data_IF_145133879160
#
_entry.id   IF_145133879160
#
_cell.length_a   1.000
_cell.length_b   1.000
_cell.length_c   1.000
_cell.angle_alpha   90.00
_cell.angle_beta   90.00
_cell.angle_gamma   90.00
#
_symmetry.space_group_name_H-M   'P 1'
#
loop_
_entity.id
_entity.type
_entity.pdbx_description
1 polymer ?
#
# COMPACT_ATOMS: atom_id res chain seq x y z
N UNK A 1 -37.71 1.58 61.26
CA UNK A 1 -36.07 2.12 61.13
C UNK A 1 -35.53 2.69 60.17
N UNK A 2 -35.49 4.17 59.80
CA UNK A 2 -35.51 4.11 58.67
C UNK A 2 -34.13 4.40 58.69
N UNK A 3 -33.44 3.38 56.68
CA UNK A 3 -31.88 3.25 56.97
C UNK A 3 -31.13 4.36 56.94
N UNK A 4 -30.73 5.81 57.47
CA UNK A 4 -29.93 6.54 57.27
C UNK A 4 -29.25 6.26 56.01
N UNK A 5 -28.87 6.70 55.10
CA UNK A 5 -28.60 6.38 53.84
C UNK A 5 -27.13 7.40 53.98
N UNK A 6 -25.90 7.20 53.11
CA UNK A 6 -24.73 8.04 53.06
C UNK A 6 -24.79 9.71 52.47
N UNK A 7 -26.10 9.88 52.06
CA UNK A 7 -26.34 11.22 52.18
C UNK A 7 -26.84 12.11 53.10
N UNK A 8 -26.83 11.01 54.26
CA UNK A 8 -27.26 11.92 55.41
C UNK A 8 -26.61 12.34 56.50
N UNK A 9 -24.72 11.68 56.03
CA UNK A 9 -24.07 12.14 56.68
C UNK A 9 -23.63 13.72 56.82
N UNK A 10 -23.36 14.18 57.89
CA UNK A 10 -23.26 15.70 58.22
C UNK A 10 -24.12 16.34 59.01
N UNK A 11 -25.57 16.28 58.70
CA UNK A 11 -26.82 17.27 59.36
C UNK A 11 -26.78 16.67 61.06
N UNK A 12 -27.37 15.31 61.38
CA UNK A 12 -27.47 15.15 62.47
C UNK A 12 -26.70 13.44 63.11
N UNK A 13 -25.53 14.58 64.00
CA UNK A 13 -24.33 13.73 64.62
C UNK A 13 -25.15 13.11 65.78
N UNK A 14 -26.47 13.18 66.10
CA UNK A 14 -27.14 12.25 67.18
C UNK A 14 -27.69 10.71 66.83
N UNK A 15 -28.88 11.02 65.98
CA UNK A 15 -29.15 10.05 65.10
C UNK A 15 -28.08 9.03 64.65
N UNK A 16 -26.95 9.27 63.63
CA UNK A 16 -25.82 8.58 63.37
C UNK A 16 -25.51 7.88 64.65
N UNK A 17 -24.99 8.47 66.02
CA UNK A 17 -24.94 7.73 67.42
C UNK A 17 -25.63 6.61 67.48
N UNK A 18 -27.12 7.01 67.40
CA UNK A 18 -28.23 5.92 67.92
C UNK A 18 -27.53 4.88 66.47
N UNK A 19 -27.95 5.08 65.29
CA UNK A 19 -27.46 3.93 64.38
C UNK A 19 -26.23 3.13 64.59
N UNK A 20 -25.61 3.85 64.94
CA UNK A 20 -23.89 3.06 65.33
C UNK A 20 -24.24 2.03 66.10
N UNK A 21 -24.85 2.37 67.35
CA UNK A 21 -24.97 0.85 68.51
C UNK A 21 -26.00 0.14 67.64
N UNK A 22 -26.89 0.11 66.76
CA UNK A 22 -27.37 -0.86 66.42
C UNK A 22 -26.89 -1.83 65.46
N UNK A 23 -25.52 -1.58 65.29
CA UNK A 23 -24.42 -2.21 64.23
C UNK A 23 -24.14 -3.19 65.22
N UNK A 24 -23.47 -4.14 64.63
CA UNK A 24 -22.80 -5.40 65.13
C UNK A 24 -21.54 -4.97 65.28
N UNK A 25 -20.92 -5.13 66.12
CA UNK A 25 -19.47 -4.96 66.94
C UNK A 25 -18.42 -5.36 66.00
N UNK A 26 -17.37 -4.65 65.46
CA UNK A 26 -16.58 -5.22 64.37
C UNK A 26 -15.12 -5.63 65.63
N UNK A 27 -15.20 -7.01 65.49
CA UNK A 27 -13.96 -8.09 65.77
C UNK A 27 -12.89 -7.88 65.38
N UNK A 28 -11.61 -6.85 65.78
CA UNK A 28 -10.22 -6.55 65.25
C UNK A 28 -9.85 -7.83 65.31
N UNK A 29 -9.94 -8.49 64.14
CA UNK A 29 -8.91 -9.73 64.38
C UNK A 29 -7.54 -9.93 63.21
N UNK A 30 -6.94 -10.29 62.78
CA UNK A 30 -6.18 -10.47 61.78
C UNK A 30 -6.72 -11.30 60.99
N UNK A 31 -7.04 -11.20 59.46
CA UNK A 31 -7.29 -12.21 58.18
C UNK A 31 -5.97 -12.70 57.67
N UNK A 32 -6.69 -13.82 57.17
CA UNK A 32 -5.52 -14.12 56.32
C UNK A 32 -4.75 -13.48 55.35
N UNK A 33 -5.14 -12.62 54.67
CA UNK A 33 -4.64 -11.31 53.80
C UNK A 33 -4.23 -10.35 54.19
N UNK A 34 -4.14 -9.84 55.93
CA UNK A 34 -3.53 -9.16 56.81
C UNK A 34 -1.65 -9.01 56.07
N UNK A 35 -1.26 -8.11 55.71
CA UNK A 35 -0.44 -7.11 55.41
C UNK A 35 0.48 -7.46 56.62
N UNK A 36 0.38 -7.49 57.71
CA UNK A 36 0.72 -7.94 59.18
C UNK A 36 1.14 -9.16 59.21
N UNK A 37 2.14 -10.12 59.46
CA UNK A 37 2.00 -11.54 59.80
C UNK A 37 2.51 -11.02 61.44
N UNK A 38 2.35 -12.19 62.26
CA UNK A 38 3.07 -12.12 63.71
C UNK A 38 4.20 -12.06 63.91
N UNK A 39 4.99 -11.24 63.75
CA UNK A 39 6.80 -11.42 63.69
C UNK A 39 7.31 -12.53 64.92
N UNK A 40 8.01 -12.90 64.54
CA UNK A 40 8.30 -14.10 66.40
C UNK A 40 9.43 -12.88 67.31
N UNK A 41 10.01 -11.68 66.04
CA UNK A 41 10.98 -10.60 66.79
C UNK A 41 9.85 -9.28 66.63
N UNK A 42 10.19 -8.22 67.65
CA UNK A 42 9.35 -7.60 67.48
C UNK A 42 10.35 -5.81 67.27
N UNK A 43 11.27 -6.13 67.05
CA UNK A 43 12.86 -5.26 66.86
C UNK A 43 12.39 -4.38 65.29
N UNK A 44 11.50 -4.82 64.93
CA UNK A 44 11.46 -4.09 63.60
C UNK A 44 12.83 -4.15 62.53
N UNK A 45 12.83 -2.77 61.63
CA UNK A 45 13.72 -2.69 60.66
C UNK A 45 14.61 -2.12 61.19
N UNK A 46 15.51 -2.45 62.16
CA UNK A 46 16.72 -2.10 62.68
C UNK A 46 18.25 -2.93 62.34
N UNK A 47 18.93 -2.53 62.12
CA UNK A 47 20.60 -2.97 61.81
C UNK A 47 21.05 -4.10 62.65
N UNK A 48 20.79 -5.37 62.16
CA UNK A 48 21.14 -6.38 63.24
C UNK A 48 22.55 -6.63 63.66
N UNK A 49 24.01 -5.63 63.33
CA UNK A 49 25.22 -5.56 63.57
C UNK A 49 24.95 -5.00 64.93
N UNK A 50 23.74 -4.07 65.22
CA UNK A 50 23.35 -3.30 67.15
C UNK A 50 23.94 -4.76 67.91
N UNK A 51 23.47 -5.88 66.93
CA UNK A 51 22.90 -7.34 68.47
C UNK A 51 24.23 -8.39 68.42
N UNK A 52 25.08 -7.69 67.63
CA UNK A 52 26.50 -8.49 67.56
C UNK A 52 26.63 -9.27 68.81
N UNK A 53 26.91 -7.85 69.70
CA UNK A 53 27.67 -8.40 71.00
C UNK A 53 26.52 -8.73 72.16
N UNK A 54 25.76 -8.88 72.13
CA UNK A 54 24.41 -9.36 72.58
C UNK A 54 24.21 -11.04 72.38
N UNK A 55 23.84 -12.19 73.10
CA UNK A 55 23.71 -13.22 73.48
C UNK A 55 21.77 -13.11 72.97
N UNK A 56 21.31 -12.15 72.79
CA UNK A 56 19.80 -12.18 72.61
C UNK A 56 19.66 -10.90 71.29
N UNK A 57 18.03 -11.14 70.61
CA UNK A 57 17.75 -10.43 69.49
C UNK A 57 16.79 -9.44 69.99
N UNK A 58 17.02 -8.75 70.58
CA UNK A 58 15.69 -8.01 71.26
C UNK A 58 14.92 -8.83 72.46
N UNK A 59 13.43 -8.41 72.47
CA UNK A 59 12.41 -8.46 73.11
C UNK A 59 11.02 -8.84 72.82
N UNK A 60 10.81 -9.70 73.62
CA UNK A 60 8.86 -10.14 72.87
C UNK A 60 8.08 -9.35 73.59
N UNK A 61 7.01 -9.65 73.01
CA UNK A 61 5.53 -8.30 73.24
C UNK A 61 5.33 -8.36 74.88
N UNK A 62 6.11 -9.62 75.40
CA UNK A 62 5.95 -9.90 76.90
C UNK A 62 7.09 -9.59 77.71
N UNK A 63 7.92 -8.51 77.17
CA UNK A 63 9.62 -8.47 77.11
C UNK A 63 10.43 -8.95 78.04
N UNK A 64 10.02 -10.59 77.31
CA UNK A 64 11.06 -11.94 77.54
C UNK A 64 12.52 -11.72 76.51
N UNK A 65 13.33 -12.14 76.58
CA UNK A 65 14.72 -11.84 75.75
C UNK A 65 14.31 -13.08 74.80
N UNK A 66 14.51 -12.89 73.32
CA UNK A 66 14.33 -13.57 72.22
C UNK A 66 15.57 -14.54 72.00
N UNK A 67 16.36 -14.95 72.42
CA UNK A 67 17.57 -15.87 72.35
C UNK A 67 18.11 -16.34 70.81
N UNK A 68 19.26 -15.81 70.40
CA UNK A 68 19.60 -15.64 68.98
C UNK A 68 19.41 -17.40 68.51
N UNK A 69 19.16 -18.03 67.33
CA UNK A 69 19.54 -19.11 67.00
C UNK A 69 20.59 -19.62 66.69
N UNK A 70 20.81 -20.78 66.48
CA UNK A 70 22.38 -21.42 66.86
C UNK A 70 22.81 -21.53 65.15
N UNK A 71 23.21 -20.13 64.72
CA UNK A 71 24.27 -19.70 63.67
C UNK A 71 25.18 -20.63 63.57
N UNK A 72 25.37 -21.67 62.52
CA UNK A 72 25.89 -22.42 62.27
C UNK A 72 27.61 -21.86 61.25
N UNK A 73 28.38 -22.73 61.29
CA UNK A 73 29.76 -22.29 61.24
C UNK A 73 29.59 -21.77 59.41
N UNK A 74 30.81 -21.28 59.29
CA UNK A 74 31.05 -21.10 57.64
C UNK A 74 30.78 -22.27 56.71
N UNK A 75 31.48 -23.07 57.57
CA UNK A 75 31.72 -24.35 56.59
C UNK A 75 30.14 -25.32 56.62
N UNK A 76 29.44 -25.00 57.84
CA UNK A 76 27.92 -25.75 58.01
C UNK A 76 27.75 -24.99 56.65
N UNK A 77 27.24 -23.71 56.99
CA UNK A 77 27.18 -22.87 55.43
C UNK A 77 27.15 -23.74 53.94
N UNK A 78 28.24 -23.52 54.07
CA UNK A 78 29.29 -24.21 53.03
C UNK A 78 28.44 -25.62 52.50
N UNK A 79 28.77 -26.77 53.28
CA UNK A 79 27.57 -27.66 53.57
C UNK A 79 26.36 -27.65 53.04
N UNK A 80 25.53 -26.93 53.72
CA UNK A 80 24.32 -26.94 53.37
C UNK A 80 24.20 -26.31 51.95
N UNK A 81 25.11 -25.60 51.41
CA UNK A 81 24.74 -25.10 50.14
C UNK A 81 25.30 -26.26 49.19
N UNK A 82 25.96 -26.90 49.97
CA UNK A 82 26.64 -28.16 48.45
C UNK A 82 25.40 -29.60 48.46
N UNK A 83 25.52 -29.70 49.61
CA UNK A 83 24.63 -31.23 50.08
C UNK A 83 23.36 -30.89 50.15
N UNK A 84 22.25 -30.02 50.26
CA UNK A 84 21.19 -29.71 50.31
C UNK A 84 20.14 -29.13 48.74
N UNK A 85 19.19 -30.19 48.24
CA UNK A 85 18.99 -29.31 47.04
C UNK A 85 17.85 -28.57 47.06
N UNK A 86 17.42 -27.97 48.28
CA UNK A 86 16.50 -26.95 48.55
C UNK A 86 17.18 -26.05 48.75
N UNK A 87 18.43 -25.50 48.94
CA UNK A 87 18.70 -24.20 49.20
C UNK A 87 18.39 -23.39 48.51
N UNK A 88 18.41 -23.05 47.07
CA UNK A 88 18.10 -22.11 45.85
C UNK A 88 16.67 -21.56 46.41
N UNK A 89 16.04 -22.72 47.31
CA UNK A 89 14.21 -22.41 47.81
C UNK A 89 13.97 -21.90 49.14
N UNK A 90 15.18 -21.65 49.67
CA UNK A 90 15.23 -20.97 51.35
C UNK A 90 15.33 -19.72 50.71
N UNK A 91 15.09 -18.91 51.87
CA UNK A 91 15.52 -17.38 51.73
C UNK A 91 15.42 -16.71 53.12
N UNK A 92 16.57 -15.95 53.52
CA UNK A 92 16.64 -15.44 54.75
C UNK A 92 15.98 -14.43 54.91
N UNK A 93 15.47 -14.78 55.81
CA UNK A 93 13.82 -13.71 56.33
C UNK A 93 14.75 -12.40 57.40
N UNK A 94 14.74 -11.40 57.18
CA UNK A 94 15.43 -10.34 57.82
C UNK A 94 14.86 -10.11 59.47
N UNK A 95 13.42 -10.10 59.71
CA UNK A 95 12.80 -9.77 60.65
C UNK A 95 12.83 -11.03 61.86
N UNK A 96 12.69 -12.04 61.31
CA UNK A 96 12.67 -13.63 62.04
C UNK A 96 13.91 -14.33 62.39
N UNK A 97 14.85 -13.69 61.44
CA UNK A 97 16.51 -13.67 61.46
C UNK A 97 16.82 -15.76 60.86
N UNK A 98 15.53 -16.47 60.32
CA UNK A 98 15.62 -17.62 60.14
C UNK A 98 15.63 -17.81 58.53
N UNK A 99 16.21 -18.79 58.13
CA UNK A 99 16.31 -19.62 56.57
C UNK A 99 14.94 -20.06 56.27
N UNK A 100 13.58 -19.13 55.75
CA UNK A 100 12.24 -19.80 55.80
C UNK A 100 12.26 -20.63 54.09
N UNK A 101 11.71 -21.99 53.96
CA UNK A 101 12.02 -22.67 52.81
C UNK A 101 10.67 -22.17 52.11
N UNK A 102 10.37 -21.94 51.15
CA UNK A 102 9.38 -21.52 50.51
C UNK A 102 8.81 -22.69 50.12
N UNK A 103 7.49 -22.56 49.97
CA UNK A 103 6.09 -24.12 49.76
C UNK A 103 5.98 -24.26 48.25
N UNK A 104 5.57 -25.23 48.15
CA UNK A 104 5.70 -25.81 46.67
C UNK A 104 4.53 -24.87 45.81
N UNK A 105 3.56 -24.88 46.66
CA UNK A 105 2.00 -23.88 46.45
C UNK A 105 2.72 -22.33 45.72
N UNK A 106 3.74 -21.91 46.65
CA UNK A 106 4.32 -20.44 46.37
C UNK A 106 5.13 -20.54 45.61
N UNK A 107 6.27 -21.50 45.03
CA UNK A 107 6.80 -21.65 44.55
C UNK A 107 6.27 -21.68 42.71
N UNK A 108 5.04 -22.96 43.22
CA UNK A 108 4.08 -22.99 41.42
C UNK A 108 2.80 -21.14 41.13
N UNK A 109 3.20 -20.56 42.23
CA UNK A 109 2.69 -19.45 42.23
C UNK A 109 3.62 -18.21 41.85
N UNK A 110 4.65 -18.05 42.01
CA UNK A 110 5.78 -17.66 41.88
C UNK A 110 5.89 -17.99 40.14
N UNK A 111 6.16 -18.68 39.67
CA UNK A 111 5.99 -19.55 38.18
C UNK A 111 5.14 -19.45 37.74
N UNK A 112 4.07 -19.36 37.39
CA UNK A 112 2.56 -18.77 36.86
C UNK A 112 2.99 -17.72 36.69
N UNK A 113 3.02 -16.66 38.09
CA UNK A 113 3.35 -14.57 37.89
C UNK A 113 4.58 -14.63 36.33
N UNK A 114 5.59 -15.27 36.73
CA UNK A 114 7.05 -14.75 35.74
C UNK A 114 6.32 -15.33 34.82
N UNK A 115 5.66 -16.45 34.34
CA UNK A 115 5.35 -16.69 32.80
C UNK A 115 4.21 -16.10 32.48
N UNK A 116 3.92 -15.21 33.17
CA UNK A 116 2.14 -14.33 32.47
C UNK A 116 1.41 -14.61 33.11
N UNK A 117 0.90 -16.26 33.49
CA UNK A 117 0.04 -16.87 33.97
C UNK A 117 -1.03 -16.56 35.02
N UNK A 118 -1.65 -17.12 35.05
CA UNK A 118 -2.53 -16.21 36.29
C UNK A 118 -2.53 -17.18 37.94
N UNK A 119 -2.47 -16.36 38.57
CA UNK A 119 -1.58 -16.90 39.71
C UNK A 119 -2.79 -18.21 40.87
N UNK A 120 -4.02 -18.18 40.52
CA UNK A 120 -4.93 -18.56 41.07
C UNK A 120 -4.73 -20.09 40.84
N UNK A 121 -4.98 -21.03 40.64
CA UNK A 121 -4.92 -22.63 40.04
C UNK A 121 -6.39 -23.08 39.40
N UNK A 122 -7.46 -22.03 40.19
CA UNK A 122 -8.62 -22.60 40.38
C UNK A 122 -9.48 -22.00 39.34
N UNK A 123 -8.81 -20.59 39.15
CA UNK A 123 -9.56 -19.92 37.76
C UNK A 123 -9.22 -20.03 36.87
N UNK A 124 -10.86 -20.10 35.77
CA UNK A 124 -10.60 -20.69 34.91
C UNK A 124 -10.93 -19.40 33.60
N UNK A 125 -9.77 -19.31 33.00
CA UNK A 125 -9.64 -17.50 31.38
C UNK A 125 -10.93 -17.46 30.94
N UNK A 126 -11.55 -18.85 30.98
CA UNK A 126 -12.80 -19.17 29.86
C UNK A 126 -14.09 -19.52 30.37
N UNK A 127 -14.29 -18.72 31.17
CA UNK A 127 -15.77 -18.84 31.70
C UNK A 127 -16.79 -18.57 30.62
N UNK A 128 -17.93 -19.57 30.62
CA UNK A 128 -19.01 -19.58 29.55
C UNK A 128 -19.25 -18.24 29.96
N UNK A 129 -20.02 -17.40 28.88
CA UNK A 129 -20.82 -15.78 28.85
C UNK A 129 -22.22 -15.93 29.33
N UNK A 130 -22.10 -16.05 30.70
CA UNK A 130 -23.55 -16.11 31.26
C UNK A 130 -24.50 -14.82 30.95
N UNK A 131 -25.46 -15.03 30.37
CA UNK A 131 -26.75 -14.29 29.69
C UNK A 131 -27.76 -13.70 30.78
N UNK A 132 -27.18 -13.42 31.74
CA UNK A 132 -27.86 -13.01 32.99
C UNK A 132 -29.21 -11.73 32.60
N UNK A 133 -28.75 -11.11 31.43
CA UNK A 133 -29.41 -9.76 31.36
C UNK A 133 -30.09 -10.00 29.67
N UNK A 134 -30.01 -10.88 29.17
CA UNK A 134 -30.13 -10.69 27.53
C UNK A 134 -31.14 -12.40 27.64
N UNK A 135 -31.16 -13.33 28.78
CA UNK A 135 -32.16 -14.17 29.06
C UNK A 135 -34.08 -13.61 29.29
N UNK A 136 -33.69 -12.17 29.42
CA UNK A 136 -34.82 -11.95 29.16
C UNK A 136 -35.86 -11.14 28.32
N UNK A 137 -36.91 -11.72 27.60
CA UNK A 137 -37.00 -10.64 26.38
C UNK A 137 -37.91 -9.53 26.39
N UNK A 138 -37.25 -8.55 26.08
CA UNK A 138 -38.20 -7.62 26.58
C UNK A 138 -39.62 -7.45 25.35
N UNK A 139 -41.21 -7.11 25.92
CA UNK A 139 -42.58 -7.27 25.24
C UNK A 139 -42.77 -5.95 24.99
N UNK A 140 -41.87 -4.86 25.33
CA UNK A 140 -42.37 -3.46 25.25
C UNK A 140 -40.88 -2.69 24.45
N UNK A 141 -41.10 -2.41 23.89
CA UNK A 141 -39.96 -0.94 23.34
C UNK A 141 -39.22 -0.39 24.41
N UNK A 142 -38.11 0.35 23.94
CA UNK A 142 -37.05 1.05 24.77
C UNK A 142 -38.11 2.48 25.31
N UNK A 143 -38.19 2.55 24.27
CA UNK A 143 -38.66 3.83 24.25
C UNK A 143 -40.37 4.10 23.25
N UNK A 144 -41.33 5.04 24.11
CA UNK A 144 -43.06 4.65 23.85
C UNK A 144 -42.94 6.46 23.01
N UNK A 145 -42.09 6.56 22.22
CA UNK A 145 -42.27 8.09 21.64
C UNK A 145 -43.04 7.78 20.78
N UNK A 146 -44.02 9.10 20.55
CA UNK A 146 -45.07 9.16 19.50
C UNK A 146 -44.57 9.17 18.41
N UNK A 147 -45.59 8.21 17.18
CA UNK A 147 -44.95 8.49 15.84
C UNK A 147 -45.09 9.99 15.30
N UNK A 148 -44.32 10.17 14.14
CA UNK A 148 -44.33 11.73 13.58
C UNK A 148 -45.30 11.58 12.88
N UNK A 149 -46.30 12.88 12.75
CA UNK A 149 -47.56 12.98 11.55
C UNK A 149 -47.06 12.56 9.74
N UNK A 150 -45.57 12.93 9.70
CA UNK A 150 -44.77 12.84 8.43
C UNK A 150 -45.03 11.19 8.02
N UNK A 151 -44.91 10.36 8.98
CA UNK A 151 -44.61 8.95 8.78
C UNK A 151 -46.13 8.94 7.99
N UNK A 152 -47.07 9.07 8.05
CA UNK A 152 -48.30 9.11 7.98
C UNK A 152 -49.11 9.47 6.37
N UNK A 153 -48.28 10.84 6.39
CA UNK A 153 -48.69 11.61 5.34
C UNK A 153 -47.86 11.57 4.16
N UNK A 154 -48.06 11.74 2.67
CA UNK A 154 -46.92 11.96 1.85
C UNK A 154 -46.31 12.94 1.96
N UNK A 155 -44.88 12.72 1.17
CA UNK A 155 -43.80 13.49 1.38
C UNK A 155 -43.97 15.08 1.48
N UNK A 156 -43.61 15.54 2.11
CA UNK A 156 -43.37 17.12 1.74
C UNK A 156 -42.20 17.33 0.96
N UNK A 157 -41.14 16.50 1.14
CA UNK A 157 -39.95 16.72 0.31
C UNK A 157 -40.18 16.25 -1.24
N UNK A 158 -40.65 15.46 -1.24
CA UNK A 158 -41.08 14.77 -3.11
C UNK A 158 -41.97 16.30 -3.93
N UNK A 159 -42.70 16.57 -2.63
CA UNK A 159 -43.74 18.19 -3.02
C UNK A 159 -42.94 19.11 -3.75
N UNK A 160 -41.32 19.33 -2.67
CA UNK A 160 -40.79 20.27 -2.76
C UNK A 160 -39.66 20.11 -4.11
N UNK A 161 -39.72 18.45 -4.48
CA UNK A 161 -39.24 18.57 -5.45
C UNK A 161 -39.91 18.40 -6.70
N UNK A 162 -41.48 18.06 -7.12
CA UNK A 162 -42.02 18.22 -8.07
C UNK A 162 -42.09 19.41 -8.26
N UNK A 163 -42.16 20.36 -7.31
CA UNK A 163 -42.61 21.71 -7.61
C UNK A 163 -41.26 22.87 -8.03
N UNK A 164 -39.78 22.30 -7.59
CA UNK A 164 -39.19 22.27 -8.59
C UNK A 164 -38.81 21.86 -9.82
N UNK A 165 -39.00 21.26 -10.21
CA UNK A 165 -39.75 20.83 -11.74
C UNK A 165 -40.68 21.43 -12.93
N UNK A 166 -41.34 21.19 -11.78
CA UNK A 166 -42.83 22.30 -12.53
C UNK A 166 -42.61 23.73 -12.47
N UNK A 167 -41.06 24.41 -12.01
CA UNK A 167 -40.91 25.88 -11.78
C UNK A 167 -39.88 25.65 -13.49
N UNK A 168 -38.87 24.68 -13.13
CA UNK A 168 -38.44 24.17 -14.78
C UNK A 168 -38.55 24.04 -15.30
N UNK A 169 -39.84 23.51 -15.70
CA UNK A 169 -40.52 23.01 -16.95
C UNK A 169 -41.04 24.61 -17.40
N UNK A 170 -42.13 25.39 -16.55
CA UNK A 170 -42.15 26.69 -16.66
C UNK A 170 -41.40 27.76 -17.18
N UNK A 171 -40.32 27.22 -16.52
CA UNK A 171 -38.85 28.54 -17.36
C UNK A 171 -38.14 27.74 -18.30
N UNK A 172 -38.77 26.81 -19.46
CA UNK A 172 -37.99 26.13 -20.39
C UNK A 172 -37.15 25.00 -20.46
N UNK A 173 -36.46 24.93 -19.29
CA UNK A 173 -35.03 24.76 -18.67
C UNK A 173 -35.55 22.70 -18.95
N UNK A 174 -36.96 22.11 -18.72
CA UNK A 174 -36.95 20.95 -18.82
C UNK A 174 -38.21 20.61 -19.86
N UNK A 175 -37.97 20.09 -20.75
CA UNK A 175 -39.00 19.79 -21.85
C UNK A 175 -39.92 18.39 -21.76
N UNK A 176 -40.95 18.29 -21.98
CA UNK A 176 -41.70 17.29 -21.68
C UNK A 176 -41.51 15.92 -22.50
N UNK A 177 -40.94 16.50 -23.89
CA UNK A 177 -40.07 15.18 -24.63
C UNK A 177 -38.66 15.36 -24.79
N UNK A 178 -38.00 14.81 -25.16
CA UNK A 178 -36.62 14.70 -25.64
C UNK A 178 -36.39 15.50 -26.82
N UNK A 179 -35.68 16.40 -27.07
CA UNK A 179 -34.94 17.10 -28.44
C UNK A 179 -34.94 15.83 -29.18
N UNK A 180 -35.78 16.34 -30.57
CA UNK A 180 -35.40 14.58 -31.87
C UNK A 180 -34.44 14.72 -32.27
N UNK A 181 -33.13 14.59 -32.58
CA UNK A 181 -31.86 14.82 -33.35
C UNK A 181 -32.97 14.53 -34.42
N UNK A 182 -33.18 15.44 -35.07
CA UNK A 182 -33.46 15.97 -36.27
C UNK A 182 -31.87 16.14 -37.04
N UNK A 183 -30.39 15.34 -37.02
CA UNK A 183 -29.41 15.47 -37.47
C UNK A 183 -29.30 14.45 -38.68
N UNK A 184 -28.50 15.08 -39.71
CA UNK A 184 -28.24 13.63 -40.94
C UNK A 184 -27.52 13.19 -40.37
N UNK A 185 -28.19 11.75 -40.75
CA UNK A 185 -26.75 10.80 -40.33
C UNK A 185 -25.81 10.70 -41.05
N UNK A 186 -25.75 11.13 -41.89
CA UNK A 186 -24.30 11.56 -43.22
C UNK A 186 -24.45 13.01 -43.38
N UNK A 187 -23.11 13.77 -42.64
CA UNK A 187 -23.13 15.31 -42.94
C UNK A 187 -21.72 15.15 -43.78
N UNK A 188 -21.19 16.18 -44.82
CA UNK A 188 -20.14 16.87 -45.55
C UNK A 188 -19.46 17.25 -44.55
N UNK A 189 -17.98 16.98 -44.34
CA UNK A 189 -17.35 16.88 -43.47
C UNK A 189 -16.31 18.23 -43.85
N UNK A 190 -16.69 17.77 -45.45
CA UNK A 190 -15.62 19.05 -46.19
C UNK A 190 -16.05 20.02 -46.97
N UNK A 191 -17.40 19.97 -46.82
CA UNK A 191 -18.39 21.37 -47.35
C UNK A 191 -17.62 22.83 -47.01
N UNK A 192 -17.11 23.04 -45.82
CA UNK A 192 -16.25 24.39 -45.88
C UNK A 192 -14.86 23.76 -45.54
N UNK A 193 -14.07 22.97 -46.25
CA UNK A 193 -12.99 22.99 -46.08
C UNK A 193 -12.07 23.85 -46.88
N UNK A 194 -12.72 24.66 -48.19
CA UNK A 194 -11.83 25.96 -48.74
C UNK A 194 -12.41 27.29 -47.85
N UNK A 195 -12.86 27.71 -46.79
CA UNK A 195 -12.81 28.94 -46.22
C UNK A 195 -12.39 29.28 -45.02
N UNK A 196 -12.19 28.36 -44.37
CA UNK A 196 -11.83 28.88 -43.01
C UNK A 196 -10.25 27.57 -42.51
N UNK A 197 -9.26 28.44 -41.74
CA UNK A 197 -8.57 27.63 -40.99
C UNK A 197 -7.10 26.73 -41.83
N UNK A 198 -7.09 26.86 -42.28
CA UNK A 198 -5.78 26.73 -42.93
C UNK A 198 -4.08 27.84 -41.65
N UNK A 199 -4.83 27.97 -40.74
CA UNK A 199 -4.09 29.20 -39.82
C UNK A 199 -2.32 28.31 -39.78
N UNK A 200 -1.35 28.98 -40.10
CA UNK A 200 -0.55 28.69 -40.73
C UNK A 200 0.70 28.44 -39.55
N UNK A 201 0.33 28.00 -38.52
CA UNK A 201 1.15 27.77 -37.45
C UNK A 201 1.07 26.40 -37.03
N UNK A 202 -0.03 25.72 -37.59
CA UNK A 202 -0.05 23.72 -37.47
C UNK A 202 0.90 23.19 -38.17
N UNK A 203 1.18 23.63 -39.97
CA UNK A 203 1.77 23.66 -40.72
C UNK A 203 3.60 23.65 -40.62
N UNK A 204 3.70 24.64 -39.51
CA UNK A 204 5.48 24.67 -39.46
C UNK A 204 5.99 23.46 -38.69
N UNK A 205 6.64 22.52 -39.73
CA UNK A 205 7.21 21.30 -38.87
C UNK A 205 6.92 19.83 -39.10
N UNK A 206 5.70 20.01 -39.39
CA UNK A 206 5.53 18.79 -39.31
C UNK A 206 6.31 17.94 -41.03
N UNK A 207 7.07 16.90 -41.14
CA UNK A 207 7.31 16.55 -41.88
C UNK A 207 6.22 15.85 -42.62
N UNK A 208 5.91 15.53 -44.04
CA UNK A 208 4.81 14.98 -44.27
C UNK A 208 5.72 13.90 -44.86
N UNK A 209 4.71 12.54 -44.70
CA UNK A 209 4.99 11.33 -45.41
C UNK A 209 5.47 11.45 -46.85
N UNK A 210 6.41 10.50 -47.20
CA UNK A 210 6.87 10.56 -48.28
C UNK A 210 5.41 9.97 -49.42
N UNK A 211 5.62 10.49 -50.67
CA UNK A 211 4.72 10.18 -51.52
C UNK A 211 5.60 8.86 -52.66
N UNK A 212 4.03 7.97 -53.12
CA UNK A 212 4.81 6.40 -53.39
C UNK A 212 5.21 7.32 -54.78
N UNK A 213 6.37 6.52 -54.88
CA UNK A 213 7.17 6.80 -56.36
C UNK A 213 5.95 6.71 -57.37
N UNK A 214 5.59 7.46 -58.65
CA UNK A 214 5.07 7.41 -59.73
C UNK A 214 5.79 5.94 -60.80
N UNK A 215 4.58 4.99 -61.12
CA UNK A 215 5.18 4.37 -62.06
C UNK A 215 6.60 4.17 -63.26
N UNK A 216 7.16 3.33 -63.45
CA UNK A 216 8.10 3.39 -64.25
C UNK A 216 7.92 2.75 -65.78
N UNK A 217 8.27 2.68 -66.54
CA UNK A 217 8.41 1.95 -67.80
C UNK A 217 8.63 0.76 -67.52
N UNK A 218 9.66 0.27 -66.38
CA UNK A 218 10.04 -1.08 -65.82
C UNK A 218 8.57 -1.96 -65.30
N UNK A 219 7.84 -1.53 -65.00
CA UNK A 219 6.25 -1.88 -63.87
C UNK A 219 5.84 -2.22 -65.24
N UNK A 220 5.98 -1.92 -66.66
CA UNK A 220 4.83 -2.44 -67.15
C UNK A 220 5.08 -3.79 -67.77
N UNK A 221 3.73 -4.41 -67.80
CA UNK A 221 3.75 -5.65 -68.47
C UNK A 221 4.37 -5.70 -69.59
N UNK A 222 4.27 -4.79 -70.75
CA UNK A 222 5.21 -4.93 -71.93
C UNK A 222 6.30 -4.09 -71.85
N UNK A 223 7.45 -4.08 -70.84
CA UNK A 223 8.38 -3.25 -70.78
C UNK A 223 9.42 -3.12 -72.13
N UNK A 224 10.01 -2.10 -72.84
CA UNK A 224 11.25 -2.11 -73.39
C UNK A 224 12.17 -2.88 -73.18
N UNK A 225 12.81 -3.65 -74.14
CA UNK A 225 13.75 -4.94 -74.12
C UNK A 225 14.97 -4.42 -73.06
N UNK A 226 15.25 -3.26 -73.88
CA UNK A 226 16.42 -2.82 -72.34
C UNK A 226 16.37 -3.15 -71.12
N UNK A 227 14.69 -3.09 -70.41
CA UNK A 227 14.49 -2.79 -68.91
C UNK A 227 14.72 -5.17 -68.74
N UNK A 228 14.51 -5.94 -69.60
CA UNK A 228 14.63 -6.90 -69.26
C UNK A 228 16.24 -7.35 -68.92
N UNK A 229 16.24 -8.03 -67.81
CA UNK A 229 17.57 -9.02 -67.37
C UNK A 229 17.82 -9.50 -68.19
N UNK A 230 19.50 -9.47 -67.98
CA UNK A 230 20.06 -10.33 -68.62
C UNK A 230 20.28 -11.76 -67.68
N UNK A 231 20.21 -13.28 -68.25
CA UNK A 231 20.53 -14.27 -67.17
C UNK A 231 21.08 -13.88 -65.94
N UNK A 232 22.33 -13.74 -66.24
CA UNK A 232 23.33 -13.37 -64.92
C UNK A 232 22.76 -12.59 -63.94
N UNK A 233 22.24 -11.07 -64.90
CA UNK A 233 22.11 -10.13 -63.36
C UNK A 233 20.25 -10.46 -62.65
N UNK A 234 19.79 -11.71 -63.49
CA UNK A 234 18.39 -12.49 -62.81
C UNK A 234 19.43 -13.40 -61.57
N UNK A 235 20.25 -13.77 -61.73
CA UNK A 235 20.58 -15.01 -61.08
C UNK A 235 21.46 -13.89 -59.37
N UNK A 236 21.79 -12.53 -59.73
CA UNK A 236 22.52 -11.81 -59.18
C UNK A 236 21.20 -11.45 -58.08
N UNK A 237 20.21 -10.99 -58.93
CA UNK A 237 19.47 -10.46 -58.44
C UNK A 237 17.99 -11.58 -57.29
N UNK A 238 18.53 -13.08 -57.42
CA UNK A 238 17.25 -13.96 -56.89
C UNK A 238 18.64 -13.81 -55.47
N UNK A 239 20.32 -14.10 -55.27
CA UNK A 239 20.51 -14.19 -54.81
C UNK A 239 21.34 -12.72 -53.61
N UNK A 240 20.91 -11.57 -54.03
CA UNK A 240 21.12 -10.62 -53.52
C UNK A 240 19.81 -10.64 -52.58
N UNK A 241 20.04 -10.51 -51.02
CA UNK A 241 18.47 -10.31 -50.14
C UNK A 241 17.97 -9.38 -50.58
N UNK A 242 16.42 -9.31 -50.40
CA UNK A 242 15.62 -8.95 -50.17
C UNK A 242 15.51 -7.56 -50.00
N UNK A 243 15.77 -6.87 -49.04
CA UNK A 243 16.00 -5.65 -48.93
C UNK A 243 17.11 -4.43 -48.99
N UNK A 244 18.00 -5.81 -49.68
CA UNK A 244 19.37 -4.90 -49.81
C UNK A 244 19.02 -4.70 -51.88
N UNK A 245 17.86 -5.42 -52.07
CA UNK A 245 17.96 -5.10 -53.86
C UNK A 245 17.07 -3.15 -54.08
N UNK A 246 18.34 -3.14 -55.25
CA UNK A 246 17.99 -1.56 -56.20
C UNK A 246 15.83 -1.90 -56.16
N UNK A 247 15.43 -2.82 -56.63
CA UNK A 247 14.57 -3.09 -56.89
C UNK A 247 13.36 -4.56 -56.34
N UNK A 248 12.15 -3.85 -55.69
CA UNK A 248 11.45 -4.99 -55.06
C UNK A 248 11.05 -6.79 -56.24
N UNK A 249 10.92 -5.63 -57.27
CA UNK A 249 10.40 -6.82 -58.31
C UNK A 249 11.05 -7.11 -59.68
N UNK A 250 11.31 -7.96 -60.40
CA UNK A 250 12.12 -8.45 -61.95
C UNK A 250 11.30 -8.26 -62.91
N UNK A 251 11.88 -7.30 -63.55
CA UNK A 251 10.75 -6.97 -65.26
C UNK A 251 10.67 -8.10 -65.67
N UNK A 252 9.16 -8.87 -66.04
CA UNK A 252 9.16 -9.31 -67.48
C UNK A 252 8.20 -8.86 -68.26
N UNK A 253 8.39 -9.71 -69.55
CA UNK A 253 7.66 -9.68 -70.88
C UNK A 253 6.77 -10.50 -70.62
N UNK A 254 5.80 -9.49 -70.95
CA UNK A 254 4.38 -10.29 -71.16
C UNK A 254 3.50 -9.80 -72.68
N UNK A 255 3.55 -10.56 -73.89
CA UNK A 255 2.44 -10.58 -74.74
C UNK A 255 1.73 -9.64 -74.93
N UNK A 256 0.60 -10.20 -74.27
CA UNK A 256 -0.78 -9.34 -73.79
C UNK A 256 -1.25 -9.66 -71.87
N UNK A 257 -1.64 -8.65 -71.82
CA UNK A 257 -2.39 -8.19 -70.69
C UNK A 257 -3.29 -9.82 -69.90
N UNK A 258 -3.88 -10.43 -70.68
CA UNK A 258 -4.54 -12.02 -69.88
C UNK A 258 -3.17 -12.98 -69.52
N UNK A 259 -1.81 -13.07 -69.99
CA UNK A 259 -0.74 -13.60 -69.85
C UNK A 259 -0.02 -13.18 -68.56
N UNK A 260 -0.64 -11.78 -68.02
CA UNK A 260 -0.26 -11.55 -66.61
C UNK A 260 -0.37 -12.46 -65.71
N UNK A 261 0.58 -12.87 -64.55
CA UNK A 261 0.20 -13.18 -63.45
C UNK A 261 -0.36 -12.31 -62.18
N UNK A 262 -0.65 -12.86 -61.82
CA UNK A 262 -1.32 -12.17 -59.97
C UNK A 262 0.18 -11.85 -59.46
N UNK A 263 0.44 -10.82 -59.11
CA UNK A 263 1.68 -10.83 -58.66
C UNK A 263 1.51 -10.46 -56.78
N UNK A 264 2.51 -11.64 -56.55
CA UNK A 264 2.42 -12.77 -55.64
C UNK A 264 2.88 -11.58 -54.38
N UNK A 265 4.17 -10.50 -54.73
CA UNK A 265 4.25 -9.64 -53.66
C UNK A 265 3.48 -8.29 -53.26
N UNK A 266 2.51 -8.26 -53.92
CA UNK A 266 2.00 -7.07 -54.28
C UNK A 266 1.40 -6.80 -52.43
N UNK A 267 1.22 -7.70 -51.45
CA UNK A 267 0.67 -7.60 -50.14
C UNK A 267 1.50 -6.99 -49.39
N UNK A 268 3.22 -7.36 -49.87
CA UNK A 268 4.26 -7.58 -49.06
C UNK A 268 4.53 -6.11 -48.61
N UNK A 269 4.68 -5.38 -50.30
CA UNK A 269 5.36 -4.05 -50.56
C UNK A 269 3.54 -3.62 -49.96
N UNK A 270 2.72 -3.29 -49.69
CA UNK A 270 1.92 -2.54 -49.48
C UNK A 270 1.81 -2.56 -47.66
N UNK A 271 1.94 -3.42 -47.18
CA UNK A 271 2.26 -4.03 -45.68
C UNK A 271 3.34 -3.23 -45.15
N UNK A 272 4.98 -3.57 -46.31
CA UNK A 272 5.95 -3.22 -45.73
C UNK A 272 5.71 -1.10 -45.84
N UNK A 273 5.53 -0.90 -46.84
CA UNK A 273 4.90 0.55 -47.28
C UNK A 273 3.76 1.38 -45.88
N UNK A 274 3.14 0.65 -45.35
CA UNK A 274 2.11 0.71 -44.08
C UNK A 274 3.19 1.04 -42.81
N UNK A 275 4.61 -0.28 -42.65
CA UNK A 275 5.08 0.10 -41.68
C UNK A 275 6.44 0.60 -41.93
N UNK A 276 7.02 1.53 -43.10
CA UNK A 276 7.73 2.85 -43.46
C UNK A 276 6.65 4.10 -42.83
N UNK A 277 5.72 4.05 -43.16
CA UNK A 277 4.89 5.13 -43.05
C UNK A 277 4.80 5.47 -41.56
N UNK A 278 4.40 4.32 -40.04
CA UNK A 278 4.41 4.18 -39.14
C UNK A 278 5.65 4.31 -38.52
N UNK A 279 6.65 3.46 -38.82
CA UNK A 279 7.49 3.32 -37.94
C UNK A 279 8.96 3.98 -38.07
N UNK A 280 8.85 4.05 -39.54
CA UNK A 280 10.26 4.81 -40.06
C UNK A 280 10.36 6.24 -39.71
N UNK A 281 11.79 7.12 -38.83
CA UNK A 281 12.37 8.34 -38.85
C UNK A 281 12.21 8.77 -39.85
N UNK A 282 11.40 10.25 -39.88
CA UNK A 282 11.69 10.99 -40.92
C UNK A 282 12.56 12.35 -41.14
N UNK A 283 13.01 12.28 -42.02
CA UNK A 283 14.57 13.08 -41.66
C UNK A 283 14.34 14.17 -42.95
N UNK A 284 14.50 15.73 -42.84
CA UNK A 284 14.73 16.29 -44.36
C UNK A 284 16.04 16.13 -44.47
N UNK A 285 16.88 15.66 -45.45
CA UNK A 285 17.47 15.53 -45.95
C UNK A 285 17.67 16.61 -47.45
N UNK A 286 18.63 17.94 -46.62
CA UNK A 286 19.41 18.81 -47.62
C UNK A 286 20.20 17.74 -49.59
N UNK A 287 19.45 17.43 -49.90
CA UNK A 287 20.34 17.19 -51.15
C UNK A 287 20.54 18.46 -52.29
N UNK A 288 21.89 18.30 -51.97
CA UNK A 288 22.84 19.31 -53.00
C UNK A 288 22.91 18.89 -54.45
N UNK A 289 21.73 19.69 -55.61
CA UNK A 289 21.80 19.29 -56.83
C UNK A 289 23.27 19.94 -57.21
N UNK A 290 24.25 20.02 -57.31
CA UNK A 290 25.61 20.24 -57.66
C UNK A 290 26.03 19.41 -59.28
N UNK A 291 26.26 19.85 -59.99
CA UNK A 291 27.24 19.47 -61.24
C UNK A 291 28.52 19.30 -61.16
N UNK A 292 29.18 18.43 -61.85
CA UNK A 292 30.36 17.57 -61.12
C UNK A 292 31.43 18.57 -61.74
N UNK A 293 31.16 19.81 -62.80
CA UNK A 293 31.70 20.67 -63.14
C UNK A 293 31.89 22.16 -62.13
N UNK A 294 31.24 22.08 -61.58
CA UNK A 294 30.92 22.84 -60.04
C UNK A 294 31.61 22.95 -59.35
N UNK A 295 32.21 21.92 -58.78
CA UNK A 295 32.94 20.89 -58.44
C UNK A 295 34.50 22.03 -58.19
N UNK A 296 34.81 21.87 -59.52
CA UNK A 296 36.27 21.83 -59.89
C UNK A 296 36.42 23.11 -59.65
N UNK A 297 37.73 23.92 -59.21
CA UNK A 297 38.19 25.10 -59.17
C UNK A 297 37.95 25.91 -60.71
N UNK A 298 37.00 27.13 -61.12
CA UNK A 298 37.83 27.22 -63.01
C UNK A 298 39.27 28.35 -62.76
N UNK A 299 40.03 27.29 -63.14
CA UNK A 299 41.78 27.44 -63.01
C UNK A 299 41.47 27.59 -65.02
N UNK A 300 42.72 28.91 -65.02
CA UNK A 300 42.66 28.98 -66.62
C UNK A 300 43.36 27.84 -67.26
N UNK A 301 43.19 27.76 -68.63
CA UNK A 301 43.68 27.16 -69.65
C UNK A 301 45.07 27.18 -69.40
N UNK A 302 45.93 25.76 -69.20
CA UNK A 302 47.32 26.13 -68.86
C UNK A 302 47.86 26.40 -70.40
N UNK A 303 47.42 26.68 -71.50
CA UNK A 303 48.28 26.70 -72.52
C UNK A 303 48.07 28.53 -72.35
N UNK A 304 47.26 29.35 -72.51
CA UNK A 304 47.47 30.76 -72.04
C UNK A 304 48.90 31.28 -70.85
N UNK A 305 48.92 30.35 -70.23
CA UNK A 305 50.41 30.30 -69.25
C UNK A 305 51.86 29.56 -69.40
N UNK A 306 52.07 30.01 -70.92
CA UNK A 306 53.13 29.85 -71.64
C UNK A 306 54.02 30.73 -72.12
N UNK A 307 55.26 30.84 -71.84
CA UNK A 307 56.28 29.58 -71.55
C UNK A 307 56.20 29.26 -69.94
N UNK A 308 56.56 27.55 -70.19
CA UNK A 308 56.94 26.79 -68.92
C UNK A 308 57.52 25.57 -69.60
N UNK A 309 58.51 24.90 -69.29
CA UNK A 309 59.21 23.44 -69.48
C UNK A 309 57.97 22.26 -69.69
N UNK A 310 57.97 21.75 -70.78
CA UNK A 310 57.30 21.16 -71.87
C UNK A 310 57.37 19.61 -71.65
N UNK A 311 59.27 19.49 -71.39
CA UNK A 311 59.96 18.94 -71.92
C UNK A 311 61.06 18.91 -71.31
N UNK A 312 62.15 17.94 -70.65
CA UNK A 312 63.92 17.77 -70.40
C UNK A 312 64.19 18.15 -72.11
N UNK A 313 65.26 19.07 -71.75
CA UNK A 313 66.06 19.05 -72.95
C UNK A 313 67.14 18.21 -72.60
N UNK A 314 67.72 17.27 -73.52
CA UNK A 314 68.63 16.47 -73.68
C UNK A 314 69.54 16.65 -73.42
#
# INVERSE_FOLDING_TARGET
MDKLTIRDFGKDLESWKEYRKTLPQIDPGYASDSSTEEPSNTIGDVPIEWYADYPHIGYDIDGKRVMRPATGDELDKFLANMDDPDVFRTARDEVNQQDVKLSEEEIDIIRRIQGGGIPDADFNPYEDTVEWFTSQTMQMPLNAAPPSKMSFLPSKWEHKRVMKIVRAIRQGRITRTAPKDNEPKYFDLWANAGQGEDTGRARRQRLTAPRMALPTHAESYHPPAEYLPTDAEREEWLATDPDDRKRNFLPQDFSSLRTVPGYDRFMQERFQRCLDLYLAPRVLKKTSHLNAEELTPKLPDPRDLRPFPAAEAL
#
